data_IF_098774325198
#
_entry.id   IF_098774325198
#
_cell.length_a   1.000
_cell.length_b   1.000
_cell.length_c   1.000
_cell.angle_alpha   90.00
_cell.angle_beta   90.00
_cell.angle_gamma   90.00
#
_symmetry.space_group_name_H-M   'P 1'
#
loop_
_entity.id
_entity.type
_entity.pdbx_description
1 polymer ?
#
# COMPACT_ATOMS: atom_id res chain seq x y z
N UNK A 1 10.22 -2.99 -14.66
CA UNK A 1 9.75 -2.70 -13.14
C UNK A 1 9.20 -3.21 -12.42
N UNK A 2 9.32 -4.09 -11.04
CA UNK A 2 8.51 -4.58 -10.26
C UNK A 2 8.17 -4.11 -9.18
N UNK A 3 6.34 -4.14 -9.14
CA UNK A 3 6.04 -3.27 -7.72
C UNK A 3 5.62 -4.01 -6.95
N UNK A 4 5.62 -4.41 -5.84
CA UNK A 4 5.26 -4.92 -4.49
C UNK A 4 4.00 -4.38 -3.64
N UNK A 5 2.98 -4.36 -3.89
CA UNK A 5 1.60 -4.30 -3.06
C UNK A 5 1.33 -5.26 -1.57
N UNK A 6 1.75 -4.88 -0.59
CA UNK A 6 1.88 -5.37 0.83
C UNK A 6 0.86 -5.25 1.64
N UNK A 7 -0.30 -5.92 1.70
CA UNK A 7 -1.06 -5.69 2.52
C UNK A 7 -1.47 -6.10 3.78
N UNK A 8 -2.24 -5.13 4.68
CA UNK A 8 -2.25 -6.39 6.20
C UNK A 8 -3.13 -7.39 5.90
N UNK A 9 -4.25 -6.72 4.93
CA UNK A 9 -5.38 -7.42 5.14
C UNK A 9 -5.96 -7.26 3.76
N UNK A 10 -7.08 -7.96 3.11
CA UNK A 10 -7.73 -7.48 2.23
C UNK A 10 -9.29 -7.27 2.67
N UNK A 11 -10.58 -5.81 2.43
CA UNK A 11 -11.17 -5.92 2.99
C UNK A 11 -12.06 -5.64 1.96
N UNK A 12 -11.95 -5.31 0.52
CA UNK A 12 -12.50 -4.91 -0.42
C UNK A 12 -12.81 -3.93 -0.31
N UNK A 13 -11.66 -2.99 -0.07
CA UNK A 13 -11.15 -1.49 -0.08
C UNK A 13 -10.56 -0.73 -1.77
N UNK A 14 -10.34 0.70 -1.25
CA UNK A 14 -9.67 1.22 -2.38
C UNK A 14 -8.13 0.63 -2.60
N UNK A 15 -7.46 -0.05 -1.86
CA UNK A 15 -6.10 -0.37 -2.05
C UNK A 15 -6.15 -1.81 -2.98
N UNK A 16 -7.12 -2.48 -2.83
CA UNK A 16 -7.19 -3.49 -3.73
C UNK A 16 -7.79 -3.11 -5.22
N UNK A 17 -8.60 -2.35 -5.43
CA UNK A 17 -8.81 -1.58 -6.20
C UNK A 17 -7.75 -0.82 -7.12
N UNK A 18 -7.09 -0.10 -6.10
CA UNK A 18 -5.82 0.56 -7.04
C UNK A 18 -5.11 -0.23 -7.80
N UNK A 19 -4.52 -1.45 -6.71
CA UNK A 19 -3.79 -2.59 -7.57
C UNK A 19 -4.44 -3.21 -8.69
N UNK A 20 -5.49 -3.70 -8.61
CA UNK A 20 -6.18 -3.99 -10.06
C UNK A 20 -6.63 -2.66 -10.58
N UNK A 21 -6.76 -1.43 -10.53
CA UNK A 21 -6.69 -0.48 -11.77
C UNK A 21 -5.23 -0.54 -12.22
N UNK A 22 -4.17 -0.29 -11.64
CA UNK A 22 -2.79 -0.34 -12.02
C UNK A 22 -2.69 -1.59 -12.54
N UNK A 23 -2.72 -2.52 -12.60
CA UNK A 23 -2.32 -3.92 -13.27
C UNK A 23 -2.85 -4.01 -14.63
N UNK A 24 -4.29 -3.18 -14.63
CA UNK A 24 -4.91 -2.92 -15.91
C UNK A 24 -4.40 -1.96 -16.69
N UNK A 25 -4.00 -0.83 -16.32
CA UNK A 25 -3.81 0.58 -17.20
C UNK A 25 -1.95 0.21 -16.76
N UNK A 26 -1.32 0.09 -16.65
CA UNK A 26 0.35 -0.37 -16.77
C UNK A 26 0.46 -1.38 -18.05
N UNK A 27 1.58 -0.82 -18.84
CA UNK A 27 1.92 -1.88 -19.93
C UNK A 27 2.86 -3.32 -18.98
N UNK A 28 2.22 -4.45 -19.06
CA UNK A 28 3.00 -5.51 -18.74
C UNK A 28 4.01 -6.19 -19.52
N UNK A 29 4.90 -5.27 -20.46
CA UNK A 29 6.29 -5.67 -20.73
C UNK A 29 6.83 -4.24 -20.07
N UNK A 30 6.62 -4.02 -19.74
CA UNK A 30 7.32 -2.44 -18.60
C UNK A 30 7.25 -2.91 -16.97
N UNK A 31 5.78 -3.40 -16.76
CA UNK A 31 5.75 -3.38 -15.04
C UNK A 31 4.89 -4.60 -14.93
N UNK A 32 5.54 -5.23 -13.66
CA UNK A 32 5.25 -6.12 -13.34
C UNK A 32 4.38 -5.93 -11.87
N UNK A 33 3.27 -6.06 -11.68
CA UNK A 33 2.80 -5.80 -9.98
C UNK A 33 2.52 -7.70 -9.52
N UNK A 34 3.00 -7.93 -8.41
CA UNK A 34 2.67 -8.73 -7.44
C UNK A 34 2.14 -8.26 -6.54
N UNK A 35 1.35 -9.40 -5.08
CA UNK A 35 1.20 -8.44 -3.68
C UNK A 35 1.17 -9.51 -2.75
N UNK A 36 1.85 -8.86 -1.68
CA UNK A 36 1.61 -10.06 -0.66
C UNK A 36 0.43 -9.41 0.43
N UNK A 37 0.04 -10.37 1.07
CA UNK A 37 -1.04 -10.08 2.27
C UNK A 37 -0.38 -10.96 3.33
N UNK A 38 -0.75 -10.13 4.59
CA UNK A 38 -0.22 -10.50 5.75
C UNK A 38 -1.05 -11.22 6.55
N UNK A 39 -2.71 -10.79 6.38
CA UNK A 39 -3.51 -11.15 7.98
C UNK A 39 -4.66 -12.26 6.51
N UNK A 40 -4.97 -13.13 7.36
CA UNK A 40 -6.53 -14.22 6.79
C UNK A 40 -7.66 -13.41 7.53
N UNK A 41 -8.66 -13.30 6.93
CA UNK A 41 -9.72 -12.70 7.45
C UNK A 41 -10.83 -14.03 6.56
N UNK A 42 -11.79 -14.05 7.61
CA UNK A 42 -12.99 -14.68 6.70
C UNK A 42 -13.41 -14.38 5.41
N UNK A 43 -13.80 -14.79 4.17
CA UNK A 43 -14.20 -13.62 3.16
C UNK A 43 -13.47 -13.45 2.04
N UNK A 44 -12.50 -13.35 2.51
CA UNK A 44 -10.96 -12.88 2.03
C UNK A 44 -10.75 -13.63 0.12
N UNK A 45 -11.14 -14.74 0.23
CA UNK A 45 -10.86 -15.64 -0.46
C UNK A 45 -11.12 -15.19 -2.37
N UNK A 46 -12.32 -13.95 -2.10
CA UNK A 46 -12.92 -13.84 -3.73
C UNK A 46 -12.13 -12.34 -3.52
N UNK A 47 -11.55 -11.82 -2.79
CA UNK A 47 -10.30 -10.71 -3.07
C UNK A 47 -9.09 -10.95 -3.92
N UNK A 48 -8.93 -12.30 -3.00
CA UNK A 48 -7.91 -12.82 -3.57
C UNK A 48 -7.97 -13.28 -4.71
N UNK A 49 -9.02 -13.57 -5.44
CA UNK A 49 -9.67 -14.37 -6.87
C UNK A 49 -9.60 -12.85 -7.61
N UNK A 50 -10.26 -12.07 -6.81
CA UNK A 50 -9.88 -10.79 -7.93
C UNK A 50 -9.00 -9.81 -8.52
N UNK A 51 -8.07 -10.53 -7.60
CA UNK A 51 -6.40 -9.70 -7.77
C UNK A 51 -5.88 -10.61 -8.80
N UNK A 52 -6.04 -12.11 -8.89
CA UNK A 52 -5.58 -13.17 -9.75
C UNK A 52 -6.02 -13.17 -11.13
N UNK A 53 -7.39 -12.94 -10.86
CA UNK A 53 -7.86 -12.56 -12.52
C UNK A 53 -7.72 -10.88 -12.53
N UNK A 54 -6.90 -10.30 -12.27
CA UNK A 54 -6.56 -9.05 -13.28
C UNK A 54 -4.93 -9.19 -13.57
N UNK A 55 -4.34 -10.11 -13.45
CA UNK A 55 -3.05 -11.04 -13.24
C UNK A 55 -2.20 -10.23 -11.92
N UNK A 56 -2.30 -10.35 -11.28
CA UNK A 56 -1.54 -9.62 -9.74
C UNK A 56 -1.57 -11.28 -8.95
N UNK A 57 -0.32 -11.81 -8.98
CA UNK A 57 0.22 -12.68 -8.27
C UNK A 57 0.40 -12.65 -6.75
N UNK A 58 -0.69 -13.65 -6.21
CA UNK A 58 -1.02 -13.34 -4.58
C UNK A 58 -0.30 -13.98 -3.60
N UNK A 59 0.45 -13.84 -2.83
CA UNK A 59 1.69 -14.58 -1.99
C UNK A 59 0.94 -13.89 -0.81
N UNK A 60 0.03 -15.20 -0.05
CA UNK A 60 -0.17 -15.62 0.89
C UNK A 60 0.12 -16.93 2.18
N UNK A 61 1.41 -16.69 2.21
CA UNK A 61 2.32 -17.89 3.14
C UNK A 61 2.56 -17.12 4.32
N UNK A 62 2.34 -15.69 4.63
CA UNK A 62 2.12 -15.33 5.81
C UNK A 62 1.24 -15.53 6.82
N UNK A 63 -0.24 -15.46 6.14
CA UNK A 63 -1.00 -16.79 6.45
C UNK A 63 -1.05 -17.52 7.95
N UNK A 64 0.43 -18.05 7.49
CA UNK A 64 0.58 -19.60 8.14
C UNK A 64 1.84 -18.94 8.81
N UNK A 65 2.39 -17.68 9.21
CA UNK A 65 3.97 -17.83 9.78
C UNK A 65 3.48 -16.82 11.03
N UNK A 66 4.53 -16.59 11.75
CA UNK A 66 4.44 -15.81 12.72
C UNK A 66 5.13 -14.35 12.71
N UNK A 67 4.67 -13.04 13.47
CA UNK A 67 5.48 -12.28 13.07
C UNK A 67 6.85 -12.16 12.32
N UNK A 68 8.16 -12.77 13.03
CA UNK A 68 8.99 -12.78 13.00
C UNK A 68 9.65 -13.15 12.05
N UNK A 69 9.23 -14.50 11.77
CA UNK A 69 8.85 -15.67 10.02
C UNK A 69 8.09 -14.62 9.48
N UNK A 70 6.84 -13.70 9.29
CA UNK A 70 6.87 -12.76 8.51
C UNK A 70 7.48 -11.58 8.13
N UNK A 71 8.18 -11.08 8.79
CA UNK A 71 9.31 -10.08 8.66
C UNK A 71 10.50 -10.65 7.37
N UNK A 72 11.02 -12.12 7.98
CA UNK A 72 11.82 -12.76 7.29
C UNK A 72 11.48 -12.55 5.42
N UNK A 73 10.31 -13.60 5.46
CA UNK A 73 9.53 -13.25 4.82
C UNK A 73 9.82 -12.16 3.47
N UNK A 74 8.43 -11.26 4.18
CA UNK A 74 8.61 -10.08 3.79
C UNK A 74 10.41 -9.10 3.27
N UNK A 75 11.28 -9.60 4.29
CA UNK A 75 12.64 -9.15 3.69
C UNK A 75 13.02 -9.98 2.40
N UNK A 76 13.11 -11.34 1.99
CA UNK A 76 13.40 -11.93 1.33
C UNK A 76 12.25 -11.69 -0.21
N UNK A 77 11.36 -11.18 -0.01
CA UNK A 77 10.52 -10.64 -1.14
C UNK A 77 10.36 -9.34 -1.48
N UNK A 78 10.57 -8.36 -0.49
CA UNK A 78 10.80 -6.50 -0.50
C UNK A 78 12.28 -6.54 -1.74
N UNK A 79 13.43 -7.38 -1.35
CA UNK A 79 14.62 -7.58 -1.93
C UNK A 79 14.41 -7.69 -3.49
N UNK A 80 13.40 -8.03 -4.10
CA UNK A 80 13.40 -8.79 -5.21
C UNK A 80 12.61 -7.62 -5.96
N UNK A 81 12.15 -6.69 -5.59
CA UNK A 81 11.22 -5.34 -6.15
C UNK A 81 11.99 -3.97 -6.18
N UNK A 82 11.40 -2.77 -7.05
CA UNK A 82 11.83 -1.53 -7.56
C UNK A 82 11.16 -0.98 -6.74
N UNK A 83 9.80 -1.17 -6.24
CA UNK A 83 8.82 -0.40 -5.50
C UNK A 83 7.72 -0.84 -4.93
N UNK A 84 8.09 -0.41 -3.42
CA UNK A 84 6.94 -1.23 -2.17
C UNK A 84 6.19 -0.38 -2.07
N UNK A 85 4.70 -0.74 -1.88
CA UNK A 85 3.41 -0.03 -1.70
C UNK A 85 2.83 -0.72 -0.33
N UNK A 86 3.38 -0.15 0.94
CA UNK A 86 2.77 -0.51 2.25
C UNK A 86 1.03 0.08 2.07
N UNK A 87 0.09 -1.02 1.98
CA UNK A 87 -1.05 -0.76 2.50
C UNK A 87 -1.96 -0.65 3.98
N UNK A 88 -2.10 0.44 4.41
CA UNK A 88 -2.94 0.05 5.72
C UNK A 88 -2.04 -0.10 6.69
N UNK A 89 -1.06 0.60 6.73
CA UNK A 89 -0.06 0.48 7.87
C UNK A 89 0.43 -0.76 8.77
N UNK A 90 1.21 -1.50 7.72
CA UNK A 90 1.62 -3.12 7.74
C UNK A 90 2.70 -3.04 8.85
N UNK A 91 2.44 -3.57 10.03
CA UNK A 91 3.15 -3.28 11.01
C UNK A 91 4.90 -4.53 11.18
N UNK A 92 4.87 -4.65 10.08
CA UNK A 92 5.71 -5.93 9.58
C UNK A 92 7.07 -4.99 8.55
N UNK A 93 6.05 -3.97 7.78
CA UNK A 93 7.33 -3.52 6.86
C UNK A 93 8.73 -2.68 6.93
N UNK A 94 8.32 -2.12 8.40
CA UNK A 94 9.57 -1.28 9.16
C UNK A 94 10.66 -2.73 9.13
N UNK A 95 10.37 -3.45 10.37
CA UNK A 95 11.36 -4.81 10.93
C UNK A 95 11.47 -5.11 9.43
N UNK A 96 11.03 -5.73 8.58
CA UNK A 96 11.50 -6.31 6.79
C UNK A 96 12.88 -5.08 6.29
N UNK A 97 12.35 -4.05 6.11
CA UNK A 97 13.21 -2.93 5.51
C UNK A 97 14.59 -2.62 6.21
N UNK A 98 14.32 -3.05 7.74
CA UNK A 98 15.31 -2.85 8.35
C UNK A 98 16.73 -3.96 8.14
N UNK A 99 16.28 -4.80 7.96
CA UNK A 99 17.11 -6.19 7.21
C UNK A 99 17.89 -6.17 6.26
N UNK A 100 17.40 -5.64 5.43
CA UNK A 100 17.79 -5.22 3.84
C UNK A 100 18.90 -3.79 4.20
N UNK A 101 20.02 -4.06 3.22
CA UNK A 101 21.50 -3.48 2.98
C UNK A 101 20.70 -2.64 1.76
N UNK A 102 20.03 -2.99 0.73
CA UNK A 102 19.36 -2.20 -0.72
C UNK A 102 17.93 -2.29 -0.11
N UNK A 103 17.32 -0.72 -0.21
CA UNK A 103 16.16 -0.83 -0.02
C UNK A 103 15.23 -0.17 -1.26
N UNK A 104 13.87 -1.17 -1.67
CA UNK A 104 12.86 -0.72 -2.92
C UNK A 104 13.03 0.97 -1.97
N UNK A 105 12.22 1.67 -2.78
CA UNK A 105 11.23 2.40 -2.78
C UNK A 105 10.07 2.76 -1.75
N UNK A 106 9.79 2.74 -0.76
CA UNK A 106 8.42 2.52 -0.45
C UNK A 106 7.37 3.86 -0.69
N UNK A 107 6.58 3.49 -0.90
CA UNK A 107 5.18 4.33 -0.78
C UNK A 107 4.52 3.74 0.23
N UNK A 108 3.94 4.28 1.10
CA UNK A 108 2.66 4.46 2.31
C UNK A 108 1.49 4.51 1.96
N UNK A 109 0.52 4.09 1.53
CA UNK A 109 -0.94 4.58 1.90
C UNK A 109 -1.77 3.96 2.73
N UNK A 110 -2.34 4.98 3.55
CA UNK A 110 -3.40 5.47 4.76
C UNK A 110 -4.39 6.15 4.05
N UNK A 111 -5.37 5.59 5.03
CA UNK A 111 -6.78 6.03 4.73
C UNK A 111 -7.10 7.37 5.45
N UNK A 112 -6.55 7.95 6.26
CA UNK A 112 -6.34 8.80 7.01
C UNK A 112 -5.19 9.71 7.08
N UNK A 113 -5.04 10.86 7.80
CA UNK A 113 -3.77 11.44 8.12
C UNK A 113 -3.23 11.05 9.31
N UNK A 114 -4.02 10.21 10.47
CA UNK A 114 -3.61 9.31 11.54
C UNK A 114 -2.48 8.25 10.90
N UNK A 115 -3.66 7.60 9.78
CA UNK A 115 -1.93 6.41 9.73
C UNK A 115 -0.73 7.30 9.02
N UNK A 116 -0.76 8.56 8.67
CA UNK A 116 0.52 8.72 7.89
C UNK A 116 1.27 9.30 8.88
N UNK A 117 0.71 9.24 10.34
CA UNK A 117 1.92 9.61 11.09
C UNK A 117 1.83 7.90 12.24
N UNK A 118 1.20 7.44 12.65
CA UNK A 118 1.31 5.90 13.22
C UNK A 118 2.41 4.79 12.81
N UNK A 119 3.20 4.80 13.64
CA UNK A 119 4.59 3.79 13.53
C UNK A 119 5.81 4.66 12.89
N UNK A 120 6.68 3.84 12.84
CA UNK A 120 7.85 4.23 12.42
C UNK A 120 7.70 4.95 10.82
N UNK A 121 8.26 5.71 10.54
CA UNK A 121 8.23 6.41 9.07
C UNK A 121 9.76 7.22 8.34
N UNK A 122 10.95 6.54 8.92
CA UNK A 122 12.30 6.83 8.40
C UNK A 122 12.65 6.20 7.36
N UNK A 123 11.61 5.61 6.81
CA UNK A 123 12.20 4.87 5.40
C UNK A 123 10.90 5.15 4.04
N UNK A 124 9.53 5.77 4.61
CA UNK A 124 8.80 6.51 3.70
C UNK A 124 9.97 7.94 2.61
N UNK A 125 9.14 7.08 1.14
CA UNK A 125 9.80 8.14 0.40
C UNK A 125 8.88 8.98 -0.46
N UNK A 126 7.46 8.99 -0.55
CA UNK A 126 6.41 9.61 -0.35
C UNK A 126 4.88 8.87 0.25
N UNK A 127 4.71 10.10 1.00
CA UNK A 127 2.82 9.21 1.84
C UNK A 127 2.21 9.60 0.72
N UNK A 128 1.14 8.72 0.40
CA UNK A 128 -0.64 8.90 -0.21
C UNK A 128 -1.36 8.31 0.86
N UNK A 129 -2.19 10.05 0.75
CA UNK A 129 -3.26 9.87 1.30
C UNK A 129 -4.42 9.41 0.45
N UNK A 130 -5.52 9.10 0.77
CA UNK A 130 -7.06 9.00 0.18
C UNK A 130 -7.71 10.55 0.65
N UNK A 131 -7.92 10.91 1.56
CA UNK A 131 -8.43 11.66 2.74
C UNK A 131 -8.10 13.29 2.44
N UNK A 132 -7.29 14.11 1.90
CA UNK A 132 -6.32 15.38 1.77
C UNK A 132 -8.07 16.20 1.34
N UNK A 133 -8.58 15.80 1.36
CA UNK A 133 -9.47 16.58 0.19
C UNK A 133 -10.93 16.71 1.64
N UNK A 134 -10.82 15.92 2.77
CA UNK A 134 -11.57 16.26 3.96
C UNK A 134 -11.19 17.39 4.73
N UNK A 135 -10.47 17.34 5.22
CA UNK A 135 -9.35 17.91 6.70
C UNK A 135 -9.58 19.33 6.29
N UNK A 136 -10.39 20.07 4.89
CA UNK A 136 -10.33 21.59 5.34
C UNK A 136 -11.44 22.09 4.78
N UNK A 137 -12.96 21.35 5.11
CA UNK A 137 -14.35 21.68 4.90
C UNK A 137 -15.06 21.88 6.31
N UNK A 138 -14.39 22.37 7.34
CA UNK A 138 -14.67 22.34 8.24
C UNK A 138 -15.38 23.36 8.55
N UNK A 139 -16.02 24.74 8.37
CA UNK A 139 -15.26 26.74 8.22
C UNK A 139 -17.02 26.59 7.04
N UNK A 140 -18.17 27.31 8.01
CA UNK A 140 -19.34 27.95 8.05
C UNK A 140 -19.22 28.54 6.75
N UNK A 141 -20.37 28.48 5.59
CA UNK A 141 -21.12 29.46 4.94
C UNK A 141 -20.87 29.28 3.77
N UNK A 142 -22.62 29.18 2.91
CA UNK A 142 -22.76 29.44 1.52
C UNK A 142 -22.53 29.20 0.61
N UNK A 143 -23.11 28.65 -0.23
CA UNK A 143 -23.24 28.67 -2.04
C UNK A 143 -22.06 28.93 -2.74
N UNK A 144 -21.91 28.01 -3.70
CA UNK A 144 -21.08 28.70 -5.15
C UNK A 144 -20.05 27.41 -5.57
N UNK A 145 -20.37 26.71 -6.59
CA UNK A 145 -20.00 26.02 -7.80
C UNK A 145 -18.66 25.11 -7.55
N UNK A 146 -18.64 24.28 -8.42
CA UNK A 146 -17.73 22.79 -8.29
C UNK A 146 -16.70 23.33 -8.83
N UNK A 147 -15.19 23.29 -7.99
CA UNK A 147 -13.49 23.78 -8.17
C UNK A 147 -13.15 22.38 -7.73
N UNK A 148 -11.98 22.68 -8.68
CA UNK A 148 -11.49 21.42 -8.73
C UNK A 148 -10.44 20.78 -7.23
N UNK A 149 -10.49 20.01 -6.59
CA UNK A 149 -9.43 19.33 -5.20
C UNK A 149 -8.63 18.99 -6.22
N UNK A 150 -7.36 20.07 -6.23
CA UNK A 150 -5.98 19.17 -6.37
C UNK A 150 -5.29 18.63 -5.16
N UNK A 151 -5.37 16.96 -5.22
CA UNK A 151 -4.45 16.67 -4.12
C UNK A 151 -3.10 17.29 -3.90
N UNK A 152 -2.66 17.48 -2.90
CA UNK A 152 -1.14 18.01 -2.68
C UNK A 152 -0.35 17.07 -2.36
N UNK A 153 0.36 16.03 -2.45
CA UNK A 153 1.53 15.59 -2.27
C UNK A 153 2.25 15.96 -0.82
N UNK A 154 1.95 15.54 0.37
CA UNK A 154 3.06 15.60 1.44
C UNK A 154 4.13 15.07 1.27
N UNK A 155 5.57 15.78 0.64
CA UNK A 155 7.29 15.86 0.73
C UNK A 155 7.01 16.34 2.38
N UNK A 156 7.58 15.64 2.94
CA UNK A 156 8.50 15.85 4.03
C UNK A 156 9.80 16.31 3.39
N UNK A 157 10.64 17.90 3.58
CA UNK A 157 11.72 18.28 3.59
C UNK A 157 12.31 17.53 4.94
N UNK A 158 13.22 16.93 5.10
CA UNK A 158 14.24 17.18 6.16
C UNK A 158 15.69 16.05 5.66
#
# INVERSE_FOLDING_TARGET
>A
MRILFVFARLQAGDDERDAVMLANWLDPVCYRIDAVVCFEQPGMQIQVERLEAAGIDVDTVPYRLSFEETVDHLAQRLALYDVVISCQNVADIYPALERLHWRPALIERGHSADHAFAGPKHFTSPYAAADLAHAQCGGNGAAGSPGACRAHAVLRHD
#
